data_IF_834257745869
#
_entry.id   IF_834257745869
#
_cell.length_a   1.000
_cell.length_b   1.000
_cell.length_c   1.000
_cell.angle_alpha   90.00
_cell.angle_beta   90.00
_cell.angle_gamma   90.00
#
_symmetry.space_group_name_H-M   'P 1'
#
loop_
_entity.id
_entity.type
_entity.pdbx_description
1 polymer ?
#
# COMPACT_ATOMS: atom_id res chain seq x y z
N UNK A 1 4.54 24.46 -14.53
CA UNK A 1 4.98 23.41 -15.05
C UNK A 1 4.13 22.71 -14.54
N UNK A 2 2.92 22.40 -14.68
CA UNK A 2 1.87 21.16 -13.90
C UNK A 2 2.72 20.26 -14.23
N UNK A 3 2.50 19.81 -13.04
CA UNK A 3 2.22 17.84 -12.95
C UNK A 3 1.40 17.28 -13.21
N UNK A 4 1.80 16.31 -14.57
CA UNK A 4 0.73 15.60 -15.07
C UNK A 4 -0.15 14.50 -14.07
N UNK A 5 -1.45 14.36 -14.17
CA UNK A 5 -1.87 13.45 -13.34
C UNK A 5 -1.53 11.87 -13.35
N UNK A 6 -1.42 11.22 -12.60
CA UNK A 6 -1.28 9.90 -13.02
C UNK A 6 -2.20 8.94 -13.42
N UNK A 7 -1.77 8.20 -14.76
CA UNK A 7 -2.36 7.31 -15.31
C UNK A 7 -3.18 6.06 -14.61
N UNK A 8 -4.24 6.08 -14.31
CA UNK A 8 -5.05 5.34 -13.04
C UNK A 8 -5.74 4.08 -13.94
N UNK A 9 -5.38 3.10 -13.77
CA UNK A 9 -6.34 2.23 -14.06
C UNK A 9 -6.67 0.77 -13.17
N UNK A 10 -7.91 0.24 -13.41
CA UNK A 10 -8.57 -0.86 -12.51
C UNK A 10 -7.83 -2.17 -13.15
N UNK A 11 -7.09 -3.11 -12.41
CA UNK A 11 -6.83 -4.56 -12.88
C UNK A 11 -7.71 -5.23 -11.97
N UNK A 12 -8.01 -6.49 -12.31
CA UNK A 12 -8.73 -7.58 -12.17
C UNK A 12 -7.54 -8.69 -11.25
N UNK A 13 -7.13 -9.12 -10.44
CA UNK A 13 -6.39 -9.90 -9.50
C UNK A 13 -7.50 -11.46 -9.18
N UNK A 14 -6.54 -12.50 -9.54
CA UNK A 14 -6.56 -13.82 -8.24
C UNK A 14 -6.99 -13.82 -7.21
N UNK A 15 -6.31 -12.93 -6.76
CA UNK A 15 -5.88 -12.50 -5.19
C UNK A 15 -5.12 -12.18 -4.59
N UNK A 16 -5.62 -11.37 -3.80
CA UNK A 16 -4.80 -10.02 -2.92
C UNK A 16 -3.31 -10.49 -2.52
N UNK A 17 -3.43 -11.83 -1.75
CA UNK A 17 -2.36 -12.15 -1.33
C UNK A 17 -1.46 -12.70 -2.24
N UNK A 18 -0.19 -12.65 -1.63
CA UNK A 18 1.53 -12.77 -2.14
C UNK A 18 1.65 -13.79 -1.12
N UNK A 19 2.68 -15.15 -1.26
CA UNK A 19 3.28 -16.02 -0.77
C UNK A 19 4.54 -14.83 -0.53
N UNK A 20 5.21 -14.41 0.95
CA UNK A 20 6.43 -14.13 1.13
C UNK A 20 7.92 -15.49 1.09
N UNK A 21 8.66 -14.16 0.58
CA UNK A 21 10.07 -15.21 0.95
C UNK A 21 10.57 -14.42 2.17
N UNK A 22 10.13 -13.28 2.86
CA UNK A 22 10.61 -12.22 3.65
C UNK A 22 10.65 -12.84 5.13
N UNK A 23 11.50 -12.60 5.93
CA UNK A 23 11.55 -13.25 7.41
C UNK A 23 10.33 -12.50 8.31
N UNK A 24 10.21 -11.44 8.05
CA UNK A 24 8.90 -10.78 9.30
C UNK A 24 7.37 -10.87 8.60
N UNK A 25 7.46 -11.77 7.24
CA UNK A 25 5.92 -11.63 7.25
C UNK A 25 5.76 -13.43 6.00
N UNK A 26 4.58 -14.06 6.38
CA UNK A 26 4.30 -14.75 5.52
C UNK A 26 3.31 -14.65 4.27
N UNK A 27 3.34 -13.80 3.83
CA UNK A 27 2.39 -12.82 3.05
C UNK A 27 2.17 -11.40 2.83
N UNK A 28 2.93 -11.40 1.77
CA UNK A 28 3.02 -9.85 1.03
C UNK A 28 1.76 -9.10 0.34
N UNK A 29 0.92 -8.07 0.84
CA UNK A 29 -0.47 -7.78 0.21
C UNK A 29 -0.17 -6.50 -0.05
N UNK A 30 -0.48 -5.72 -1.19
CA UNK A 30 -0.42 -4.78 -2.03
C UNK A 30 -1.57 -4.16 -2.65
N UNK A 31 -2.32 -3.66 -2.32
CA UNK A 31 -3.32 -3.18 -3.08
C UNK A 31 -3.25 -2.77 -4.41
N UNK A 32 -2.23 -2.01 -4.14
CA UNK A 32 -1.70 -1.14 -5.78
C UNK A 32 -0.50 -1.88 -6.49
N UNK A 33 -0.58 -1.31 -7.61
CA UNK A 33 0.88 -1.31 -8.08
C UNK A 33 1.28 0.14 -8.83
N UNK A 34 2.66 0.32 -8.69
CA UNK A 34 2.91 1.88 -8.43
C UNK A 34 2.99 2.62 -7.43
N UNK A 35 3.20 3.26 -7.23
CA UNK A 35 3.19 4.45 -5.96
C UNK A 35 3.32 6.05 -6.67
N UNK A 36 2.39 6.39 -6.25
CA UNK A 36 1.81 7.84 -6.72
C UNK A 36 2.44 9.33 -6.04
N UNK A 37 3.28 8.85 -4.81
CA UNK A 37 4.44 9.54 -4.07
C UNK A 37 5.92 9.94 -5.00
N UNK A 38 6.05 9.08 -5.43
CA UNK A 38 6.97 9.04 -7.09
C UNK A 38 8.30 9.89 -6.40
N UNK A 39 8.52 8.79 -5.02
CA UNK A 39 10.03 9.33 -4.48
C UNK A 39 11.15 8.86 -5.10
N UNK A 40 12.43 9.92 -5.11
CA UNK A 40 13.15 9.71 -5.77
C UNK A 40 14.16 8.48 -5.51
N UNK A 41 14.23 8.09 -4.24
CA UNK A 41 14.99 6.97 -3.78
C UNK A 41 14.69 5.99 -3.57
N UNK A 42 13.41 5.66 -4.02
CA UNK A 42 12.26 4.31 -4.24
C UNK A 42 13.27 3.09 -4.75
N UNK A 43 13.15 2.48 -3.80
CA UNK A 43 13.96 1.14 -4.19
C UNK A 43 12.58 0.04 -4.62
N UNK A 44 11.28 0.29 -4.36
CA UNK A 44 10.02 -0.59 -5.41
C UNK A 44 9.81 -0.15 -6.69
N UNK A 45 10.45 0.84 -7.47
CA UNK A 45 10.52 1.17 -9.12
C UNK A 45 10.60 0.10 -9.63
N UNK A 46 11.47 -1.27 -9.43
CA UNK A 46 12.33 -2.33 -10.11
C UNK A 46 10.67 -3.20 -10.58
N UNK A 47 9.37 -3.03 -9.66
CA UNK A 47 7.91 -3.40 -9.76
C UNK A 47 7.65 -3.08 -11.37
N UNK A 48 8.04 -1.68 -11.94
CA UNK A 48 8.00 -1.27 -13.44
C UNK A 48 7.71 -2.93 -14.07
N UNK A 49 8.98 -3.35 -14.24
CA UNK A 49 9.19 -4.50 -14.88
C UNK A 49 8.18 -5.66 -15.04
N UNK A 50 7.05 -5.64 -14.12
CA UNK A 50 6.47 -6.55 -14.32
C UNK A 50 4.64 -6.12 -14.65
N UNK A 51 4.55 -4.76 -15.41
CA UNK A 51 3.70 -3.84 -15.86
C UNK A 51 4.00 -3.62 -17.38
N UNK A 52 2.92 -3.22 -18.03
CA UNK A 52 2.65 -2.73 -19.08
C UNK A 52 2.89 -1.80 -19.35
N UNK A 53 3.13 -0.75 -18.50
CA UNK A 53 3.04 0.54 -18.73
C UNK A 53 4.40 1.13 -18.63
N UNK A 54 4.50 1.84 -19.91
CA UNK A 54 5.51 2.47 -20.53
C UNK A 54 6.10 3.70 -19.61
N UNK A 55 4.98 4.38 -19.00
CA UNK A 55 5.22 5.54 -18.28
C UNK A 55 6.00 5.52 -16.92
N UNK A 56 6.90 6.52 -16.57
CA UNK A 56 8.01 6.45 -15.54
C UNK A 56 7.06 5.87 -13.92
N UNK A 57 8.15 4.98 -13.37
CA UNK A 57 7.82 4.78 -11.88
C UNK A 57 6.88 6.36 -11.16
N UNK A 58 6.37 5.87 -10.41
CA UNK A 58 5.39 7.25 -10.12
C UNK A 58 4.35 8.27 -10.37
N UNK A 59 4.58 7.70 -12.27
CA UNK A 59 3.55 8.78 -12.68
C UNK A 59 1.85 7.87 -13.27
N UNK A 60 2.02 6.37 -12.61
CA UNK A 60 0.94 5.44 -12.86
C UNK A 60 0.74 4.70 -11.68
N UNK A 61 -1.06 4.59 -11.35
CA UNK A 61 -1.57 3.23 -10.46
C UNK A 61 -2.10 2.29 -11.05
N UNK A 62 -1.62 1.04 -10.73
CA UNK A 62 -2.65 0.40 -10.77
C UNK A 62 -3.43 0.08 -9.71
N UNK A 63 -5.05 -0.34 -9.62
CA UNK A 63 -5.88 -0.32 -8.85
C UNK A 63 -6.21 -2.02 -8.63
N UNK A 64 -6.26 -2.38 -8.17
CA UNK A 64 -6.32 -3.81 -7.65
C UNK A 64 -7.82 -3.93 -7.26
N UNK A 65 -8.13 -4.92 -8.35
CA UNK A 65 -10.02 -5.10 -7.73
C UNK A 65 -9.58 -7.16 -7.57
N UNK A 66 -9.97 -7.22 -6.37
CA UNK A 66 -9.63 -9.01 -5.90
C UNK A 66 -11.39 -9.45 -5.91
N UNK A 67 -11.47 -10.89 -6.06
CA UNK A 67 -12.58 -11.42 -5.21
C UNK A 67 -12.90 -11.32 -3.70
N UNK A 68 -13.81 -11.06 -3.36
CA UNK A 68 -14.21 -11.76 -1.88
C UNK A 68 -13.08 -12.44 -1.46
N UNK A 69 -12.75 -12.07 -0.15
CA UNK A 69 -12.14 -13.19 0.75
C UNK A 69 -13.10 -14.07 1.50
N UNK A 70 -13.29 -14.60 1.20
CA UNK A 70 -14.27 -16.39 1.73
C UNK A 70 -14.09 -16.88 3.19
N UNK A 71 -12.92 -16.71 2.67
CA UNK A 71 -12.01 -17.92 4.23
C UNK A 71 -11.05 -16.61 4.67
N UNK A 72 -11.06 -15.59 5.50
CA UNK A 72 -10.06 -14.99 6.11
C UNK A 72 -9.90 -15.36 7.23
N UNK A 73 -10.32 -16.28 7.71
CA UNK A 73 -9.76 -17.24 8.95
C UNK A 73 -8.85 -17.84 9.02
N UNK A 74 -8.20 -18.34 7.80
CA UNK A 74 -6.99 -19.16 7.00
C UNK A 74 -6.02 -18.27 7.34
N UNK A 75 -6.27 -17.45 7.66
CA UNK A 75 -4.75 -16.48 7.82
C UNK A 75 -4.98 -15.81 9.58
N UNK A 76 -5.63 -16.56 10.48
CA UNK A 76 -5.19 -16.48 11.67
C UNK A 76 -4.11 -17.08 12.15
N UNK A 77 -3.33 -15.88 13.02
CA UNK A 77 -1.89 -16.04 13.36
C UNK A 77 -0.74 -15.55 12.27
N UNK A 78 -1.23 -15.31 10.84
CA UNK A 78 -0.12 -15.29 9.80
C UNK A 78 0.24 -13.58 9.53
N UNK A 79 1.23 -13.74 10.00
CA UNK A 79 1.62 -11.72 8.95
C UNK A 79 1.41 -11.35 8.32
N UNK A 80 0.57 -10.32 7.96
CA UNK A 80 0.09 -9.83 6.50
C UNK A 80 1.24 -8.58 6.44
N UNK A 81 2.02 -8.73 5.80
CA UNK A 81 2.85 -7.33 5.44
C UNK A 81 2.26 -6.63 4.12
N UNK A 82 1.38 -5.79 4.72
CA UNK A 82 0.24 -4.34 3.42
C UNK A 82 1.36 -3.08 3.36
N UNK A 83 1.44 -2.98 1.85
CA UNK A 83 2.83 -1.91 1.94
C UNK A 83 4.08 -2.29 1.33
N UNK A 84 4.50 -3.67 0.79
CA UNK A 84 5.96 -4.01 0.47
C UNK A 84 6.42 -3.31 -0.42
N UNK A 85 5.82 -2.90 -1.69
CA UNK A 85 6.18 -2.26 -2.78
C UNK A 85 5.14 -1.39 -3.47
N UNK A 86 4.13 -0.57 -2.39
CA UNK A 86 3.70 0.48 -2.56
C UNK A 86 2.99 1.03 -1.63
N UNK A 87 2.52 2.08 -1.55
CA UNK A 87 1.98 2.55 -0.40
C UNK A 87 0.61 2.73 -0.19
N UNK A 88 -0.03 1.74 1.10
CA UNK A 88 -1.38 1.20 0.92
C UNK A 88 -2.12 2.55 0.73
N UNK A 89 -1.75 3.74 1.80
CA UNK A 89 -2.37 4.85 1.78
C UNK A 89 -1.54 6.19 0.94
N UNK A 90 -1.42 5.82 -0.15
CA UNK A 90 -1.07 6.58 -1.49
C UNK A 90 -2.53 7.76 -1.55
N UNK A 91 -2.44 8.96 -1.60
CA UNK A 91 -3.65 9.62 -2.11
C UNK A 91 -4.64 9.37 -3.01
N UNK A 92 -4.37 8.51 -4.19
CA UNK A 92 -5.71 7.71 -4.12
C UNK A 92 -6.58 6.93 -3.25
N UNK A 93 -5.83 6.24 -2.38
CA UNK A 93 -6.68 5.62 -1.29
C UNK A 93 -7.65 6.33 -1.26
N UNK A 94 -7.70 7.34 -0.75
CA UNK A 94 -8.80 8.20 -0.42
C UNK A 94 -9.96 7.71 -1.58
N UNK A 95 -10.16 7.77 -2.48
CA UNK A 95 -10.74 7.63 -3.53
C UNK A 95 -11.41 6.13 -3.60
N UNK A 96 -10.35 5.55 -3.53
CA UNK A 96 -10.55 4.14 -4.20
C UNK A 96 -10.64 2.97 -3.10
N UNK A 97 -10.41 3.19 -1.78
CA UNK A 97 -10.75 2.25 -0.21
C UNK A 97 -10.15 1.42 -0.26
N UNK A 98 -9.09 1.01 -1.34
CA UNK A 98 -8.71 -0.48 -1.59
C UNK A 98 -8.11 -1.54 -0.11
N UNK A 99 -7.20 -0.18 0.58
CA UNK A 99 -6.60 -0.68 1.41
C UNK A 99 -7.93 -0.95 2.76
N UNK A 100 -9.02 0.52 2.97
CA UNK A 100 -10.03 0.13 3.71
C UNK A 100 -10.65 -1.36 3.74
N UNK A 101 -10.91 -1.56 2.74
CA UNK A 101 -11.77 -2.40 1.79
C UNK A 101 -10.94 -4.19 2.16
N UNK A 102 -9.80 -3.90 1.71
CA UNK A 102 -9.05 -4.93 2.52
C UNK A 102 -8.89 -5.58 4.01
N UNK A 103 -8.69 -4.47 5.00
CA UNK A 103 -8.75 -4.67 6.52
C UNK A 103 -10.83 -5.03 6.74
N UNK A 104 -11.45 -4.14 6.22
CA UNK A 104 -12.54 -4.74 6.71
C UNK A 104 -13.11 -5.85 6.30
N UNK A 105 -12.53 -6.91 4.83
CA UNK A 105 -12.77 -7.97 4.70
C UNK A 105 -11.87 -9.67 5.56
N UNK A 106 -10.82 -8.79 6.18
CA UNK A 106 -9.56 -9.34 7.11
C UNK A 106 -10.02 -8.83 8.77
N UNK A 107 -10.67 -8.07 8.69
CA UNK A 107 -11.56 -7.75 10.65
C UNK A 107 -12.01 -9.42 11.06
N UNK A 108 -11.80 -9.36 12.22
CA UNK A 108 -12.07 -10.68 12.80
C UNK A 108 -11.45 -12.25 12.29
N UNK A 109 -10.49 -11.91 11.46
CA UNK A 109 -9.89 -13.51 11.31
C UNK A 109 -8.67 -13.81 11.60
N UNK A 110 -8.06 -13.17 13.06
CA UNK A 110 -7.28 -13.33 13.36
C UNK A 110 -6.06 -13.43 13.46
N UNK A 111 -5.77 -12.58 11.82
CA UNK A 111 -4.42 -12.29 11.25
C UNK A 111 -3.91 -11.22 12.13
N UNK A 112 -2.29 -11.30 11.84
CA UNK A 112 -1.49 -10.01 12.26
C UNK A 112 -1.55 -9.23 11.35
N UNK A 113 -0.92 -8.09 10.95
CA UNK A 113 -0.72 -6.88 10.01
C UNK A 113 0.40 -6.06 10.73
N UNK A 114 1.55 -5.93 9.40
CA UNK A 114 1.99 -4.91 9.64
C UNK A 114 2.01 -3.83 8.47
N UNK A 115 1.79 -2.46 8.55
CA UNK A 115 1.02 -1.43 7.34
C UNK A 115 2.66 -0.71 7.69
N UNK A 116 3.34 -0.27 6.38
CA UNK A 116 4.44 0.63 6.07
C UNK A 116 3.75 1.80 5.34
N UNK A 117 3.77 2.74 5.66
CA UNK A 117 3.19 4.36 4.80
C UNK A 117 3.98 5.39 5.08
N UNK A 118 4.11 6.34 4.41
CA UNK A 118 4.23 7.82 4.29
C UNK A 118 2.94 8.54 4.70
N UNK A 119 1.92 8.16 4.76
CA UNK A 119 0.70 8.96 4.96
C UNK A 119 -0.02 8.87 5.74
N UNK A 120 -0.49 10.39 6.31
CA UNK A 120 -1.62 10.02 7.69
C UNK A 120 -2.79 9.81 7.32
N UNK A 121 -3.07 9.63 6.22
CA UNK A 121 -4.45 8.90 5.72
C UNK A 121 -4.78 7.65 6.33
N UNK A 122 -3.89 6.93 7.13
CA UNK A 122 -3.94 5.82 8.05
C UNK A 122 -4.60 5.81 8.95
N UNK A 123 -4.51 7.06 9.14
CA UNK A 123 -5.29 7.77 10.91
C UNK A 123 -7.11 8.18 10.41
N UNK A 124 -7.33 7.18 9.35
CA UNK A 124 -8.86 7.23 8.83
C UNK A 124 -9.28 5.58 9.16
N UNK A 125 -8.54 5.09 9.48
CA UNK A 125 -8.26 3.43 9.55
C UNK A 125 -7.94 2.99 11.15
N UNK A 126 -7.66 3.97 12.23
CA UNK A 126 -7.31 3.77 12.79
C UNK A 126 -7.86 2.29 13.58
N UNK A 127 -8.90 3.23 13.87
CA UNK A 127 -9.94 1.83 15.04
C UNK A 127 -10.17 0.52 14.28
N UNK A 128 -9.82 0.37 13.32
CA UNK A 128 -10.24 -0.35 12.67
C UNK A 128 -9.14 -1.39 12.56
N UNK A 129 -7.45 -0.86 12.13
CA UNK A 129 -6.86 -1.37 12.25
C UNK A 129 -6.12 -2.06 14.16
N UNK A 130 -7.02 -1.19 15.17
CA UNK A 130 -7.16 -1.99 16.12
C UNK A 130 -7.59 -3.10 16.20
N UNK A 131 -8.62 -3.74 15.61
CA UNK A 131 -9.67 -4.67 15.61
C UNK A 131 -8.36 -5.82 15.61
N UNK A 132 -7.57 -5.99 15.09
CA UNK A 132 -6.66 -6.96 14.83
C UNK A 132 -5.73 -7.24 15.64
N UNK A 133 -6.01 -8.39 16.34
CA UNK A 133 -4.91 -9.25 17.47
C UNK A 133 -3.62 -8.73 18.03
N UNK A 134 -2.83 -8.57 16.15
CA UNK A 134 -1.45 -7.46 16.44
C UNK A 134 -1.52 -7.08 15.64
N UNK A 135 -1.25 -5.78 15.53
CA UNK A 135 -0.61 -4.50 14.09
C UNK A 135 0.03 -3.94 14.88
N UNK A 136 1.34 -3.54 13.78
CA UNK A 136 2.32 -2.88 13.68
C UNK A 136 2.08 -1.99 12.37
N UNK A 137 2.24 -0.38 12.76
CA UNK A 137 2.45 0.55 11.60
C UNK A 137 3.91 0.90 11.94
N UNK A 138 4.22 1.11 10.60
CA UNK A 138 5.50 1.74 10.29
C UNK A 138 5.39 3.06 9.38
N UNK A 139 5.95 4.04 10.25
CA UNK A 139 5.86 5.32 9.35
C UNK A 139 7.03 5.81 8.89
N UNK A 140 7.29 5.62 7.70
CA UNK A 140 8.45 6.28 7.05
C UNK A 140 8.49 7.99 7.09
N UNK A 141 9.55 8.37 8.28
CA UNK A 141 10.03 9.51 7.78
C UNK A 141 11.35 9.66 7.03
N UNK A 142 11.37 10.50 6.52
CA UNK A 142 12.89 10.58 6.31
C UNK A 142 13.63 11.54 6.09
N UNK A 143 13.04 12.47 6.83
CA UNK A 143 13.26 14.04 6.80
C UNK A 143 12.20 14.92 7.72
N UNK A 144 13.01 15.77 8.85
CA UNK A 144 12.24 16.90 8.86
C UNK A 144 12.43 18.31 8.76
N UNK A 145 13.12 18.22 7.30
CA UNK A 145 13.52 19.20 6.55
C UNK A 145 12.49 19.47 5.14
N UNK A 146 11.60 20.27 4.93
CA UNK A 146 10.45 20.48 4.25
C UNK A 146 10.67 20.83 2.80
N UNK A 147 12.00 21.43 2.67
CA UNK A 147 12.88 21.79 1.91
C UNK A 147 13.63 20.40 0.76
N UNK A 148 13.89 19.67 1.96
CA UNK A 148 14.53 18.57 1.13
C UNK A 148 13.23 17.27 0.70
N UNK A 149 12.31 17.29 1.63
CA UNK A 149 11.42 16.82 1.59
C UNK A 149 10.58 17.48 0.12
N UNK A 150 10.51 18.32 -0.17
CA UNK A 150 9.99 18.82 -1.19
C UNK A 150 10.26 18.50 -2.75
N UNK A 151 11.94 19.14 -2.63
CA UNK A 151 12.45 18.08 -3.42
C UNK A 151 13.27 16.54 -4.07
N UNK A 152 13.02 15.59 -3.13
CA UNK A 152 13.21 14.19 -3.13
C UNK A 152 11.52 13.33 -2.35
N UNK A 153 10.95 13.67 -2.16
CA UNK A 153 9.71 13.18 -1.92
C UNK A 153 8.08 14.11 -2.63
N UNK A 154 7.96 13.80 -3.92
CA UNK A 154 6.96 14.65 -4.61
C UNK A 154 5.85 14.65 -4.57
N UNK A 155 5.10 13.61 -3.41
CA UNK A 155 3.90 13.96 -2.58
C UNK A 155 4.20 14.01 -1.03
N UNK A 156 4.83 14.76 -0.53
CA UNK A 156 4.67 14.67 1.07
C UNK A 156 2.69 14.90 1.20
N UNK A 157 2.60 14.39 2.36
CA UNK A 157 1.64 14.69 3.21
C UNK A 157 1.61 16.29 3.56
N UNK A 158 0.01 16.52 3.39
CA UNK A 158 -0.41 17.97 3.66
C UNK A 158 -1.53 17.22 5.08
#
# INVERSE_FOLDING_TARGET
MFARSPIIREIEVKSIFSKSNLPVCEYSVNPYVGCTHGCKYCYACFMKRFTVHAEPWGTFLDVKVWPEIKNPEKYAGKELFIGSVTDPYLPEEEKYGRTRALLEQLQGSGAKISIATKSDLIMRDLELIKTFPEARVSWSVNTLNEDFRAENGRRSLH
#
